data_IF_891938889509
#
_entry.id   IF_891938889509
#
_cell.length_a   1.000
_cell.length_b   1.000
_cell.length_c   1.000
_cell.angle_alpha   90.00
_cell.angle_beta   90.00
_cell.angle_gamma   90.00
#
_symmetry.space_group_name_H-M   'P 1'
#
loop_
_entity.id
_entity.type
_entity.pdbx_description
1 polymer ?
#
# COMPACT_ATOMS: atom_id res chain seq x y z
N UNK A 1 -11.45 6.78 5.01
CA UNK A 1 -10.12 6.73 4.67
C UNK A 1 -8.67 7.47 5.50
N UNK A 2 -8.07 6.32 5.84
CA UNK A 2 -6.83 7.25 6.91
C UNK A 2 -5.97 7.98 6.03
N UNK A 3 -4.61 6.86 5.46
CA UNK A 3 -4.11 6.94 4.96
C UNK A 3 -3.76 7.47 3.04
N UNK A 4 -2.77 8.07 2.69
CA UNK A 4 -2.24 7.66 1.05
C UNK A 4 -2.90 6.66 0.34
N UNK A 5 -2.20 5.14 1.08
CA UNK A 5 -2.61 4.34 0.41
C UNK A 5 -3.74 3.92 0.09
N UNK A 6 -5.20 4.15 1.16
CA UNK A 6 -5.85 3.57 1.79
C UNK A 6 -7.10 4.39 1.16
N UNK A 7 -6.58 6.44 0.40
CA UNK A 7 -7.58 7.24 -0.41
C UNK A 7 -7.61 6.58 -1.78
N UNK A 8 -6.04 6.14 -2.10
CA UNK A 8 -5.45 6.08 -3.35
C UNK A 8 -6.13 4.76 -4.05
N UNK A 9 -6.67 3.56 -2.84
CA UNK A 9 -7.38 2.60 -3.22
C UNK A 9 -8.55 2.81 -3.46
N UNK A 10 -9.46 3.30 -3.13
CA UNK A 10 -10.97 4.11 -3.04
C UNK A 10 -11.07 5.04 -4.28
N UNK A 11 -10.00 5.24 -5.22
CA UNK A 11 -9.95 6.22 -6.22
C UNK A 11 -11.05 5.63 -7.51
N UNK A 12 -11.32 4.61 -8.20
CA UNK A 12 -11.65 4.06 -8.90
C UNK A 12 -13.50 3.74 -8.68
N UNK A 13 -13.53 4.25 -7.09
CA UNK A 13 -14.84 4.23 -6.73
C UNK A 13 -16.03 5.54 -6.36
N UNK A 14 -14.48 6.20 -6.35
CA UNK A 14 -14.84 7.93 -5.65
C UNK A 14 -15.20 8.12 -7.04
N UNK A 15 -14.57 8.02 -8.23
CA UNK A 15 -14.80 8.78 -9.64
C UNK A 15 -16.17 8.38 -10.35
N UNK A 16 -16.82 7.47 -10.02
CA UNK A 16 -18.13 6.97 -10.16
C UNK A 16 -18.88 7.41 -9.77
N UNK A 17 -19.28 8.25 -8.32
CA UNK A 17 -20.29 9.08 -7.51
C UNK A 17 -19.88 10.28 -7.34
N UNK A 18 -21.09 11.15 -7.20
CA UNK A 18 -21.04 12.13 -6.33
C UNK A 18 -20.66 11.66 -4.94
N UNK A 19 -19.47 11.53 -4.77
CA UNK A 19 -18.90 11.63 -3.43
C UNK A 19 -18.02 12.67 -3.12
N UNK A 20 -18.11 12.48 -1.12
CA UNK A 20 -17.67 13.53 -0.37
C UNK A 20 -16.45 12.15 0.25
N UNK A 21 -15.24 12.84 0.31
CA UNK A 21 -14.00 11.78 0.87
C UNK A 21 -13.83 12.77 2.49
N UNK A 22 -13.59 11.96 3.41
CA UNK A 22 -13.12 12.29 5.04
C UNK A 22 -11.70 11.32 4.80
N UNK A 23 -10.71 12.37 5.71
CA UNK A 23 -9.59 11.85 5.61
C UNK A 23 -8.85 12.31 7.43
N UNK A 24 -8.36 11.56 8.06
CA UNK A 24 -7.51 12.30 9.10
C UNK A 24 -5.95 12.73 9.31
N UNK A 25 -5.30 11.93 8.14
CA UNK A 25 -3.78 12.53 7.96
C UNK A 25 -3.98 13.48 6.40
N UNK A 26 -2.77 14.30 6.77
CA UNK A 26 -2.19 15.13 5.79
C UNK A 26 -1.87 14.60 4.51
N UNK A 27 -1.29 13.50 4.51
CA UNK A 27 -1.01 12.59 3.06
C UNK A 27 -2.14 12.22 2.54
N UNK A 28 -3.04 12.17 3.05
CA UNK A 28 -4.77 11.36 2.86
C UNK A 28 -5.54 12.41 1.75
N UNK A 29 -5.50 13.88 2.52
CA UNK A 29 -6.16 14.91 2.65
C UNK A 29 -5.33 14.80 0.72
N UNK A 30 -4.47 15.71 0.47
CA UNK A 30 -3.81 16.19 -0.22
C UNK A 30 -3.87 14.97 -1.55
N UNK A 31 -3.73 13.71 -1.40
CA UNK A 31 -4.27 12.68 -2.15
C UNK A 31 -5.53 12.20 -2.92
N UNK A 32 -6.47 12.85 -2.18
CA UNK A 32 -7.96 12.68 -2.06
C UNK A 32 -8.16 13.99 -2.83
N UNK A 33 -7.55 15.49 -2.69
CA UNK A 33 -7.61 16.49 -3.24
C UNK A 33 -7.56 16.29 -5.23
N UNK A 34 -5.98 15.76 -5.33
CA UNK A 34 -6.00 15.31 -6.82
C UNK A 34 -7.31 15.03 -7.69
N UNK A 35 -8.36 13.88 -6.43
CA UNK A 35 -9.75 13.61 -7.98
C UNK A 35 -11.06 13.41 -7.04
N UNK A 36 -11.63 13.97 -6.33
CA UNK A 36 -12.43 14.73 -5.44
C UNK A 36 -12.28 16.09 -4.86
N UNK A 37 -13.57 16.59 -5.75
CA UNK A 37 -13.46 18.63 -5.26
C UNK A 37 -14.19 18.07 -3.89
N UNK A 38 -14.83 17.30 -3.02
CA UNK A 38 -15.19 18.01 -1.36
C UNK A 38 -14.48 16.68 -0.37
N UNK A 39 -13.50 17.36 -0.20
CA UNK A 39 -12.23 16.59 0.57
C UNK A 39 -12.35 17.43 2.18
N UNK A 40 -12.59 16.85 3.05
CA UNK A 40 -12.53 17.29 4.54
C UNK A 40 -11.54 16.30 5.75
N UNK A 41 -11.34 17.10 6.50
CA UNK A 41 -10.96 16.12 7.51
C UNK A 41 -12.21 15.78 8.46
N UNK A 42 -11.94 14.22 8.68
CA UNK A 42 -13.02 13.87 9.69
C UNK A 42 -12.75 14.46 11.26
N UNK A 43 -13.97 15.26 11.76
CA UNK A 43 -14.06 16.10 12.81
C UNK A 43 -13.82 15.00 13.95
N UNK A 44 -13.36 15.42 15.35
CA UNK A 44 -13.56 14.46 16.57
C UNK A 44 -14.62 13.84 16.71
N UNK A 45 -14.93 12.72 17.11
CA UNK A 45 -15.84 11.40 17.20
C UNK A 45 -17.22 12.72 17.86
N UNK A 46 -16.87 13.21 19.43
CA UNK A 46 -17.90 13.96 19.97
C UNK A 46 -18.04 15.20 19.29
N UNK A 47 -18.15 15.66 17.76
CA UNK A 47 -18.64 16.56 16.93
C UNK A 47 -19.20 16.36 15.79
N UNK A 48 -18.91 14.71 15.64
CA UNK A 48 -19.28 14.48 14.25
C UNK A 48 -20.83 14.51 14.39
N UNK A 49 -22.57 14.40 15.56
CA UNK A 49 -23.50 15.01 15.48
C UNK A 49 -23.91 16.22 14.85
N UNK A 50 -22.86 17.17 14.96
CA UNK A 50 -23.13 18.86 14.50
C UNK A 50 -22.60 19.17 13.00
N UNK A 51 -21.47 18.09 12.76
CA UNK A 51 -20.45 18.12 11.54
C UNK A 51 -21.06 17.44 10.13
N UNK A 52 -21.08 15.70 10.95
CA UNK A 52 -21.62 15.39 9.59
C UNK A 52 -22.76 15.15 8.91
N UNK A 53 -22.90 15.41 7.72
CA UNK A 53 -24.02 16.01 6.68
C UNK A 53 -24.85 14.51 6.30
N UNK A 54 -26.29 14.46 6.12
CA UNK A 54 -26.57 13.71 5.33
C UNK A 54 -25.80 12.92 4.28
N UNK A 55 -26.25 11.57 3.96
CA UNK A 55 -25.88 10.92 2.72
C UNK A 55 -26.76 9.81 2.50
N UNK A 56 -26.81 9.08 1.57
CA UNK A 56 -27.39 8.09 0.54
C UNK A 56 -26.51 7.03 1.49
N UNK A 57 -25.28 6.83 1.66
CA UNK A 57 -24.55 5.28 1.29
C UNK A 57 -22.69 5.92 2.37
N UNK A 58 -22.74 5.45 3.38
CA UNK A 58 -21.67 5.97 3.78
C UNK A 58 -20.57 4.60 3.54
N UNK A 59 -19.52 4.69 3.32
CA UNK A 59 -18.46 3.77 3.25
C UNK A 59 -17.18 3.92 4.13
N UNK A 60 -17.10 3.25 4.79
CA UNK A 60 -15.82 3.07 5.96
C UNK A 60 -14.76 2.12 5.20
N UNK A 61 -13.63 2.64 5.64
CA UNK A 61 -12.38 1.78 4.46
C UNK A 61 -11.65 1.27 5.90
N UNK A 62 -11.25 -0.25 6.36
CA UNK A 62 -10.73 -1.00 6.57
C UNK A 62 -11.17 -0.80 8.39
N UNK A 63 -10.03 -0.14 9.33
CA UNK A 63 -10.35 -0.54 10.56
C UNK A 63 -10.89 0.53 11.22
N UNK A 64 -11.55 1.39 10.50
CA UNK A 64 -12.28 3.10 11.07
C UNK A 64 -13.73 2.91 11.36
N UNK A 65 -13.78 2.14 12.89
CA UNK A 65 -14.49 1.57 13.71
C UNK A 65 -15.00 2.94 14.35
N UNK A 66 -15.43 4.00 14.29
CA UNK A 66 -16.12 5.04 15.12
C UNK A 66 -17.20 4.66 15.09
N UNK A 67 -17.74 4.74 16.39
CA UNK A 67 -19.03 4.58 16.81
C UNK A 67 -20.10 5.62 16.76
N UNK A 68 -19.85 6.91 16.91
CA UNK A 68 -20.56 8.39 16.35
C UNK A 68 -20.95 8.15 14.97
N UNK A 69 -19.84 8.04 14.76
CA UNK A 69 -20.09 7.97 12.98
C UNK A 69 -20.79 7.17 12.39
N UNK A 70 -21.01 5.72 12.31
CA UNK A 70 -21.83 4.62 12.25
C UNK A 70 -23.39 4.90 12.74
N UNK A 71 -23.14 5.12 14.03
CA UNK A 71 -24.44 5.80 14.55
C UNK A 71 -25.28 7.19 13.58
N UNK A 72 -24.47 8.37 14.10
CA UNK A 72 -25.09 9.00 13.12
C UNK A 72 -25.61 8.91 11.64
N UNK A 73 -24.73 8.12 10.73
CA UNK A 73 -25.11 7.53 9.72
C UNK A 73 -26.40 6.91 9.58
N UNK A 74 -26.95 6.30 10.10
CA UNK A 74 -27.79 5.08 11.13
C UNK A 74 -29.16 6.31 10.96
N UNK A 75 -28.94 7.32 11.77
CA UNK A 75 -29.86 8.42 12.09
C UNK A 75 -30.41 9.30 10.56
N UNK A 76 -29.15 9.35 10.08
CA UNK A 76 -29.66 9.98 8.50
C UNK A 76 -30.14 8.53 7.54
N UNK A 77 -30.30 7.67 8.02
CA UNK A 77 -30.73 6.24 7.46
C UNK A 77 -29.85 5.97 6.36
N UNK A 78 -28.73 6.39 6.44
CA UNK A 78 -27.98 5.78 5.80
C UNK A 78 -27.60 4.11 5.61
N UNK A 79 -27.32 3.67 3.54
CA UNK A 79 -26.92 2.83 4.03
C UNK A 79 -25.05 2.50 4.14
N UNK A 80 -24.94 1.92 5.28
CA UNK A 80 -23.17 2.11 5.81
C UNK A 80 -22.64 0.25 5.28
N UNK A 81 -21.34 0.10 4.40
CA UNK A 81 -20.66 -0.23 3.86
C UNK A 81 -19.30 -0.43 4.51
N UNK A 82 -18.78 -1.07 5.00
CA UNK A 82 -17.32 -1.53 5.37
C UNK A 82 -16.71 -2.11 4.14
N UNK A 83 -15.88 -1.48 3.77
CA UNK A 83 -14.89 -2.10 2.75
C UNK A 83 -13.18 -2.22 3.37
N UNK A 84 -13.05 -3.13 2.77
CA UNK A 84 -11.62 -4.26 3.07
C UNK A 84 -11.21 -4.11 4.11
N UNK A 85 -12.10 -4.48 5.09
CA UNK A 85 -12.28 -5.18 6.24
C UNK A 85 -11.23 -6.05 6.78
N UNK A 86 -10.41 -5.65 7.71
CA UNK A 86 -9.82 -6.71 8.39
C UNK A 86 -9.07 -6.52 10.07
N UNK A 87 -8.96 -7.57 10.54
CA UNK A 87 -8.41 -7.45 12.18
C UNK A 87 -7.24 -8.15 12.10
N UNK A 88 -6.04 -7.50 12.53
CA UNK A 88 -4.98 -8.21 12.81
C UNK A 88 -4.72 -8.65 13.94
N UNK A 89 -3.94 -9.58 14.29
CA UNK A 89 -3.44 -11.12 15.69
C UNK A 89 -3.48 -10.11 16.75
N UNK A 90 -2.82 -8.53 16.42
CA UNK A 90 -2.74 -8.14 17.54
C UNK A 90 -3.83 -7.72 18.10
N UNK A 91 -4.80 -7.00 17.23
CA UNK A 91 -6.15 -6.39 17.53
C UNK A 91 -7.23 -7.10 17.86
N UNK A 92 -7.10 -8.15 17.35
CA UNK A 92 -8.24 -9.70 17.66
C UNK A 92 -8.40 -9.47 19.52
N UNK A 93 -7.79 -9.84 20.28
CA UNK A 93 -7.70 -10.20 21.54
C UNK A 93 -8.30 -8.75 21.99
N UNK A 94 -7.58 -7.56 21.86
CA UNK A 94 -8.25 -6.44 22.33
C UNK A 94 -9.50 -5.99 21.95
N UNK A 95 -10.20 -6.28 20.58
CA UNK A 95 -11.18 -6.47 19.75
C UNK A 95 -12.51 -7.11 21.05
N UNK A 96 -12.43 -8.76 21.04
CA UNK A 96 -12.79 -9.51 22.03
C UNK A 96 -13.25 -9.44 23.48
N UNK A 97 -12.15 -8.74 23.69
CA UNK A 97 -12.56 -7.83 25.09
C UNK A 97 -13.07 -7.09 25.38
N UNK A 98 -13.72 -6.03 24.18
CA UNK A 98 -14.09 -4.87 24.31
C UNK A 98 -15.70 -5.55 22.84
N UNK A 99 -15.66 -6.50 22.93
CA UNK A 99 -16.87 -7.45 22.19
C UNK A 99 -18.53 -6.41 22.56
N UNK A 100 -18.54 -6.03 23.32
CA UNK A 100 -19.97 -5.80 23.46
C UNK A 100 -20.11 -4.37 22.36
N UNK A 101 -19.35 -3.48 22.47
CA UNK A 101 -18.28 -2.06 21.71
C UNK A 101 -18.36 -2.56 20.54
N UNK A 102 -17.89 -3.75 19.97
CA UNK A 102 -17.66 -3.90 18.80
C UNK A 102 -18.75 -4.48 18.46
N UNK A 103 -20.03 -5.39 19.07
CA UNK A 103 -21.05 -5.62 18.40
C UNK A 103 -22.27 -4.38 18.10
N UNK A 104 -21.99 -3.45 18.95
CA UNK A 104 -22.80 -2.38 18.84
C UNK A 104 -22.51 -1.43 17.68
N UNK A 105 -21.14 -1.42 17.21
CA UNK A 105 -20.84 -0.67 15.70
C UNK A 105 -21.52 -1.17 14.66
N UNK A 106 -21.06 -2.67 14.77
CA UNK A 106 -21.35 -3.86 13.70
C UNK A 106 -22.62 -4.00 13.60
N UNK A 107 -23.38 -3.53 14.58
CA UNK A 107 -25.22 -3.84 14.29
C UNK A 107 -25.85 -2.87 14.10
N UNK A 108 -24.97 -1.53 13.79
CA UNK A 108 -24.96 -0.29 12.53
C UNK A 108 -24.77 -0.73 11.15
N UNK A 109 -23.99 -1.73 10.69
CA UNK A 109 -23.46 -1.61 9.33
C UNK A 109 -24.65 -2.88 8.81
N UNK A 110 -24.66 -2.38 7.22
CA UNK A 110 -25.30 -3.14 6.88
C UNK A 110 -24.59 -4.37 5.55
N UNK A 111 -23.69 -4.05 5.15
CA UNK A 111 -22.62 -4.87 4.16
C UNK A 111 -20.93 -4.42 4.56
N UNK A 112 -20.74 -5.83 4.99
CA UNK A 112 -19.01 -5.87 4.83
C UNK A 112 -18.37 -6.93 3.37
N UNK A 113 -16.79 -6.48 3.58
CA UNK A 113 -16.49 -7.08 2.66
C UNK A 113 -14.94 -6.87 3.51
N UNK A 114 -14.87 -8.63 3.81
CA UNK A 114 -13.23 -8.94 4.46
C UNK A 114 -12.36 -8.96 3.57
N UNK A 115 -11.41 -8.95 3.54
CA UNK A 115 -9.84 -9.42 2.63
C UNK A 115 -9.55 -10.60 2.74
N UNK A 116 -10.02 -11.61 4.13
CA UNK A 116 -9.70 -12.92 3.92
C UNK A 116 -11.10 -13.53 4.25
N UNK A 117 -10.59 -15.24 4.56
CA UNK A 117 -11.71 -15.92 5.57
C UNK A 117 -11.66 -15.67 7.26
N UNK A 118 -10.33 -15.57 7.45
CA UNK A 118 -9.84 -15.30 8.91
C UNK A 118 -10.55 -13.98 9.36
N UNK A 119 -10.29 -12.59 8.68
CA UNK A 119 -11.38 -11.70 8.71
C UNK A 119 -12.39 -12.07 8.66
N UNK A 120 -12.96 -12.45 8.03
CA UNK A 120 -14.62 -12.95 7.59
C UNK A 120 -15.02 -13.63 9.45
N UNK A 121 -13.99 -14.24 9.61
CA UNK A 121 -14.61 -14.82 11.08
C UNK A 121 -14.35 -14.36 12.21
N UNK A 122 -13.40 -13.61 11.68
CA UNK A 122 -13.61 -12.42 13.19
C UNK A 122 -14.01 -11.45 13.28
N UNK A 123 -14.53 -10.71 12.30
CA UNK A 123 -16.17 -9.66 12.32
C UNK A 123 -16.94 -10.57 12.51
N UNK A 124 -17.53 -11.86 12.09
CA UNK A 124 -18.62 -12.08 12.17
C UNK A 124 -18.70 -12.78 13.79
N UNK A 125 -17.44 -12.83 14.41
CA UNK A 125 -17.47 -13.54 15.88
C UNK A 125 -17.72 -12.02 16.48
N UNK A 126 -17.31 -10.52 15.94
CA UNK A 126 -17.94 -9.81 16.61
C UNK A 126 -19.23 -9.04 16.29
N UNK A 127 -19.83 -9.76 15.79
CA UNK A 127 -21.69 -9.21 15.41
C UNK A 127 -21.75 -8.98 14.19
N UNK A 128 -20.61 -8.55 13.38
CA UNK A 128 -20.98 -8.43 11.76
C UNK A 128 -21.70 -9.41 10.76
N UNK A 129 -22.76 -8.53 10.22
CA UNK A 129 -23.54 -9.10 9.45
C UNK A 129 -23.29 -9.05 7.92
N UNK A 130 -23.52 -10.06 7.17
CA UNK A 130 -23.68 -10.02 5.70
C UNK A 130 -22.12 -9.72 4.97
N UNK A 131 -21.38 -10.71 5.47
CA UNK A 131 -19.67 -10.83 5.67
C UNK A 131 -19.75 -11.47 4.08
N UNK A 132 -18.89 -10.70 3.16
CA UNK A 132 -18.69 -11.32 1.79
C UNK A 132 -17.18 -11.27 1.73
N UNK A 133 -16.29 -12.07 1.36
CA UNK A 133 -15.03 -12.09 1.17
C UNK A 133 -15.03 -11.09 -0.32
N UNK A 134 -14.13 -10.34 -0.30
CA UNK A 134 -13.38 -9.36 -1.25
C UNK A 134 -11.76 -9.12 -1.10
N UNK A 135 -10.74 -9.89 -1.64
CA UNK A 135 -9.77 -9.51 -1.39
C UNK A 135 -8.79 -7.98 -1.87
N UNK A 136 -7.66 -7.84 -1.26
CA UNK A 136 -7.63 -6.50 -0.62
C UNK A 136 -7.71 -5.68 -1.91
N UNK A 137 -8.39 -4.68 -2.16
CA UNK A 137 -8.92 -3.75 -2.84
C UNK A 137 -7.88 -3.08 -3.57
N UNK A 138 -6.46 -2.62 -1.91
CA UNK A 138 -5.36 -2.33 -3.12
C UNK A 138 -4.34 -2.91 -4.30
N UNK A 139 -4.77 -4.43 -4.28
CA UNK A 139 -4.22 -4.86 -5.38
C UNK A 139 -5.09 -4.33 -7.06
N UNK A 140 -5.91 -3.07 -6.62
CA UNK A 140 -7.05 -2.71 -8.11
C UNK A 140 -6.22 -1.56 -8.11
N UNK A 141 -4.63 -1.06 -7.35
CA UNK A 141 -4.11 0.07 -7.71
C UNK A 141 -4.26 0.70 -9.38
N UNK A 142 -4.54 1.24 -9.81
CA UNK A 142 -3.76 1.94 -11.62
C UNK A 142 -2.08 2.69 -10.71
N UNK A 143 -1.11 2.15 -10.92
CA UNK A 143 -0.11 2.81 -10.56
C UNK A 143 0.55 3.44 -11.90
N UNK A 144 0.68 4.78 -11.77
CA UNK A 144 0.97 5.49 -12.61
C UNK A 144 2.66 5.93 -12.36
N UNK A 145 3.23 5.79 -13.13
CA UNK A 145 4.53 6.27 -13.45
C UNK A 145 4.06 8.15 -14.23
N UNK A 146 4.90 8.68 -13.31
CA UNK A 146 4.82 10.10 -13.97
C UNK A 146 5.58 10.84 -14.35
N UNK A 147 6.89 9.46 -15.00
CA UNK A 147 7.85 10.27 -15.73
C UNK A 147 8.38 9.40 -16.17
N UNK A 148 8.89 9.17 -17.36
CA UNK A 148 9.45 8.45 -18.57
C UNK A 148 11.14 8.21 -18.59
N UNK A 149 11.53 7.32 -17.73
CA UNK A 149 12.92 7.37 -17.45
C UNK A 149 13.35 6.36 -18.69
N UNK A 150 14.42 6.58 -19.15
CA UNK A 150 15.54 5.60 -20.30
C UNK A 150 16.11 4.59 -19.35
N UNK A 151 15.87 3.32 -19.98
CA UNK A 151 16.38 2.16 -19.25
C UNK A 151 17.49 2.03 -20.05
N UNK A 152 18.20 1.58 -19.10
CA UNK A 152 19.92 1.64 -19.67
C UNK A 152 19.88 0.39 -20.29
N UNK A 153 21.06 -0.58 -21.21
CA UNK A 153 21.51 -1.43 -21.83
C UNK A 153 21.55 -2.23 -20.47
N UNK A 154 22.27 -1.90 -19.73
CA UNK A 154 22.77 -3.05 -18.24
C UNK A 154 21.19 -3.40 -17.88
N UNK A 155 21.50 -4.63 -17.48
CA UNK A 155 20.67 -4.99 -16.43
C UNK A 155 20.56 -4.18 -15.18
N UNK A 156 19.08 -3.32 -15.11
CA UNK A 156 18.91 -2.67 -13.76
C UNK A 156 18.44 -3.15 -12.42
N UNK A 157 19.35 -3.45 -11.15
CA UNK A 157 18.48 -4.04 -10.49
C UNK A 157 18.39 -2.72 -9.14
N UNK A 158 17.34 -2.60 -8.54
CA UNK A 158 16.96 -1.70 -7.51
C UNK A 158 17.15 -1.99 -5.94
N UNK A 159 17.46 -1.71 -5.00
CA UNK A 159 17.34 -2.43 -3.74
C UNK A 159 16.51 -1.19 -3.56
N UNK A 160 14.68 -1.82 -3.16
CA UNK A 160 14.47 -0.45 -2.67
C UNK A 160 13.51 -0.17 -1.27
N UNK A 161 13.32 0.75 -1.07
CA UNK A 161 12.37 1.10 0.33
C UNK A 161 13.68 0.47 1.49
N UNK A 162 14.78 0.43 1.66
CA UNK A 162 15.84 0.19 2.41
C UNK A 162 16.00 0.85 3.67
N UNK A 163 15.96 0.45 4.95
CA UNK A 163 16.07 0.68 6.42
C UNK A 163 17.37 0.72 6.64
N UNK A 164 17.54 1.32 7.54
CA UNK A 164 19.06 1.20 8.44
C UNK A 164 19.62 -0.38 8.69
N UNK A 165 21.00 -0.14 8.30
CA UNK A 165 21.54 -1.62 8.33
C UNK A 165 21.19 -2.66 6.62
N UNK A 166 19.78 -2.37 6.48
CA UNK A 166 19.70 -3.18 5.00
C UNK A 166 20.58 -2.68 4.17
N UNK A 167 20.88 -1.38 3.76
CA UNK A 167 21.78 -1.46 2.47
C UNK A 167 23.45 -1.62 2.79
N UNK A 168 23.76 -1.92 4.43
CA UNK A 168 24.99 -2.54 4.50
C UNK A 168 25.03 -3.99 3.98
N UNK A 169 24.03 -4.62 4.41
CA UNK A 169 23.58 -6.13 4.70
C UNK A 169 23.93 -6.78 3.47
N UNK A 170 23.14 -6.16 2.40
CA UNK A 170 22.89 -6.20 0.47
C UNK A 170 23.75 -5.95 0.13
N UNK A 171 24.29 -4.76 0.53
CA UNK A 171 25.63 -4.96 -0.60
C UNK A 171 27.12 -5.70 0.05
N UNK A 172 27.07 -6.34 1.38
CA UNK A 172 28.00 -7.31 1.56
C UNK A 172 27.99 -8.59 1.08
N UNK A 173 26.28 -8.99 0.51
CA UNK A 173 25.99 -10.24 0.15
C UNK A 173 25.63 -10.19 -1.41
N UNK A 174 25.61 -9.50 -1.90
CA UNK A 174 25.40 -9.00 -3.28
C UNK A 174 26.67 -8.29 -4.33
N UNK A 175 27.14 -9.16 -5.18
CA UNK A 175 28.06 -8.26 -6.06
C UNK A 175 27.44 -7.99 -7.32
N UNK A 176 27.97 -6.74 -7.50
CA UNK A 176 27.69 -5.98 -9.11
C UNK A 176 28.53 -6.41 -10.47
N UNK A 177 27.45 -7.30 -11.49
CA UNK A 177 28.26 -7.78 -11.81
C UNK A 177 29.00 -6.25 -13.17
N UNK A 178 29.91 -6.76 -14.19
CA UNK A 178 30.09 -5.60 -15.32
C UNK A 178 28.67 -4.90 -16.05
N UNK A 179 28.02 -6.06 -16.75
CA UNK A 179 26.73 -5.40 -17.36
C UNK A 179 25.19 -5.17 -16.67
N UNK A 180 26.02 -4.55 -15.43
CA UNK A 180 24.93 -4.33 -14.33
C UNK A 180 24.93 -3.09 -13.76
N UNK A 181 23.99 -2.27 -13.38
CA UNK A 181 23.39 -1.17 -12.69
C UNK A 181 22.92 -1.82 -11.50
N UNK A 182 22.66 -0.88 -10.50
CA UNK A 182 22.36 -0.43 -8.92
C UNK A 182 21.82 0.82 -8.52
N UNK A 183 20.35 0.51 -8.08
CA UNK A 183 19.79 1.65 -7.69
C UNK A 183 19.82 1.05 -6.38
N UNK A 184 19.86 2.19 -5.37
CA UNK A 184 19.86 1.92 -3.64
C UNK A 184 18.90 3.02 -3.55
N UNK A 185 17.09 2.93 -2.99
CA UNK A 185 16.68 3.87 -2.65
C UNK A 185 16.49 3.75 -1.59
N UNK A 186 16.81 4.25 -0.52
CA UNK A 186 16.41 4.45 1.13
C UNK A 186 14.92 4.97 1.03
N UNK A 187 14.42 4.20 2.05
CA UNK A 187 13.22 4.72 2.46
C UNK A 187 12.36 6.19 3.31
N UNK A 188 14.02 6.69 3.70
CA UNK A 188 13.67 8.00 4.50
C UNK A 188 14.21 9.00 3.85
N UNK A 189 14.16 10.27 3.86
CA UNK A 189 15.28 11.20 3.42
C UNK A 189 15.67 11.70 4.33
N UNK A 190 15.98 11.52 5.66
CA UNK A 190 16.67 11.60 6.84
C UNK A 190 17.96 10.85 6.48
N UNK A 191 17.81 9.65 6.13
CA UNK A 191 18.89 8.87 5.62
C UNK A 191 19.84 8.51 4.37
N UNK A 192 19.20 9.49 3.47
CA UNK A 192 20.11 9.93 2.12
C UNK A 192 21.41 10.23 2.29
N UNK A 193 21.76 10.82 3.23
CA UNK A 193 22.99 11.07 3.80
C UNK A 193 24.13 10.31 4.56
N UNK A 194 23.59 9.16 5.58
CA UNK A 194 23.71 7.94 6.24
C UNK A 194 24.40 7.52 5.15
N UNK A 195 23.10 6.44 4.32
CA UNK A 195 23.83 5.73 2.91
C UNK A 195 24.52 6.56 1.83
N UNK A 196 24.59 7.58 1.77
CA UNK A 196 25.45 8.26 0.86
C UNK A 196 27.27 8.03 1.45
N UNK A 197 27.46 8.23 2.97
CA UNK A 197 28.57 8.26 3.49
C UNK A 197 28.54 6.44 3.77
N UNK A 198 27.61 5.35 3.79
CA UNK A 198 28.20 4.20 3.79
C UNK A 198 28.98 3.61 2.44
N UNK A 199 28.14 4.23 1.17
CA UNK A 199 29.00 4.26 -0.18
C UNK A 199 30.46 4.50 0.07
N UNK A 200 30.33 6.10 0.34
CA UNK A 200 31.87 6.18 0.32
C UNK A 200 33.03 5.50 0.98
N UNK A 201 32.37 4.92 2.45
CA UNK A 201 33.16 4.17 3.04
C UNK A 201 33.23 2.74 2.70
N UNK A 202 32.64 2.16 1.88
CA UNK A 202 32.77 1.14 1.41
C UNK A 202 33.87 1.13 -0.02
N UNK A 203 34.14 2.55 -0.30
CA UNK A 203 34.75 2.80 -1.68
C UNK A 203 34.23 2.41 -2.67
N UNK A 204 32.92 3.00 -3.38
CA UNK A 204 32.14 2.29 -4.31
C UNK A 204 31.90 3.69 -4.83
N UNK A 205 32.12 3.56 -6.44
CA UNK A 205 31.72 4.93 -7.33
C UNK A 205 30.22 4.89 -7.30
N UNK A 206 29.58 5.97 -7.12
CA UNK A 206 27.75 6.10 -7.18
C UNK A 206 27.81 7.70 -7.80
N UNK A 207 26.43 7.57 -8.65
CA UNK A 207 25.87 9.25 -9.01
C UNK A 207 24.76 9.41 -7.54
N UNK A 208 24.23 10.20 -7.06
CA UNK A 208 23.22 10.55 -6.65
C UNK A 208 21.90 11.42 -7.56
N UNK A 209 20.65 10.79 -7.57
CA UNK A 209 19.73 11.32 -8.26
C UNK A 209 19.42 12.29 -8.32
N UNK A 210 19.69 13.39 -7.35
CA UNK A 210 19.52 14.96 -7.32
C UNK A 210 20.70 16.06 -7.97
N UNK A 211 21.95 15.11 -8.53
CA UNK A 211 22.75 15.66 -9.23
C UNK A 211 22.89 15.35 -10.85
N UNK A 212 22.00 15.06 -10.93
CA UNK A 212 21.68 14.25 -12.21
C UNK A 212 20.79 15.32 -13.19
N UNK A 213 21.38 15.83 -14.03
CA UNK A 213 20.76 17.42 -14.75
C UNK A 213 19.82 16.89 -16.18
N UNK A 214 20.43 15.46 -16.44
CA UNK A 214 19.68 14.70 -17.81
C UNK A 214 17.94 14.63 -17.34
N UNK A 215 17.10 15.20 -18.08
CA UNK A 215 15.79 15.04 -17.30
C UNK A 215 14.98 13.56 -17.96
N UNK A 216 16.24 12.90 -18.83
CA UNK A 216 15.65 11.26 -18.93
C UNK A 216 16.29 10.10 -17.25
N UNK A 217 17.20 11.10 -16.79
CA UNK A 217 18.00 10.97 -15.05
C UNK A 217 18.38 10.05 -15.99
N UNK A 218 19.66 10.29 -16.92
CA UNK A 218 20.95 8.43 -17.53
C UNK A 218 22.01 9.02 -16.06
N UNK A 219 22.51 7.82 -15.74
CA UNK A 219 23.36 8.06 -14.75
C UNK A 219 24.57 7.52 -15.49
N UNK A 220 26.10 7.44 -15.59
CA UNK A 220 27.10 6.96 -15.67
C UNK A 220 27.61 5.83 -15.08
N UNK A 221 27.90 6.06 -13.12
CA UNK A 221 28.24 5.14 -12.80
C UNK A 221 27.45 3.93 -12.87
N UNK A 222 27.82 2.93 -12.18
CA UNK A 222 26.89 1.44 -11.81
C UNK A 222 26.26 1.77 -10.92
N UNK A 223 26.05 2.49 -9.92
CA UNK A 223 25.71 3.07 -8.84
C UNK A 223 24.82 4.05 -8.27
N UNK A 224 23.44 4.02 -8.47
CA UNK A 224 22.55 5.50 -8.06
C UNK A 224 22.17 5.31 -6.91
N UNK A 225 22.13 6.01 -5.90
CA UNK A 225 21.78 6.62 -4.78
C UNK A 225 20.62 7.61 -5.21
N UNK A 226 19.24 6.96 -4.79
CA UNK A 226 18.28 7.80 -5.09
C UNK A 226 17.66 8.72 -3.76
N UNK A 227 18.23 9.49 -4.05
CA UNK A 227 17.70 10.37 -2.66
C UNK A 227 16.69 11.54 -3.16
N UNK A 228 15.81 10.73 -3.46
CA UNK A 228 14.67 11.57 -4.11
C UNK A 228 13.33 11.31 -3.58
N UNK A 229 12.31 11.63 -3.20
CA UNK A 229 10.77 11.15 -2.92
C UNK A 229 9.73 11.13 -4.14
N UNK A 230 9.49 10.16 -4.41
CA UNK A 230 8.13 9.78 -5.27
C UNK A 230 9.11 9.44 -6.72
N UNK A 231 9.87 9.13 -7.02
CA UNK A 231 10.28 8.98 -7.68
C UNK A 231 10.91 7.13 -7.94
N UNK A 232 10.91 6.23 -7.13
CA UNK A 232 10.83 4.89 -7.29
C UNK A 232 10.18 4.27 -7.99
N UNK A 233 8.69 4.60 -8.26
CA UNK A 233 7.67 4.13 -9.00
C UNK A 233 8.18 4.41 -10.72
N UNK A 234 8.92 5.41 -10.76
CA UNK A 234 9.19 5.89 -12.17
C UNK A 234 10.10 4.74 -12.62
N UNK A 235 11.57 4.83 -11.65
CA UNK A 235 12.30 3.56 -11.79
C UNK A 235 11.44 1.97 -11.98
N UNK A 236 10.73 1.77 -10.79
CA UNK A 236 10.41 0.36 -11.34
C UNK A 236 9.82 -0.14 -12.70
N UNK A 237 9.27 1.04 -13.35
CA UNK A 237 8.83 0.93 -14.91
C UNK A 237 9.92 0.42 -15.90
N UNK A 238 11.23 0.85 -15.32
CA UNK A 238 12.24 0.45 -16.16
C UNK A 238 13.58 -0.60 -15.49
N UNK A 239 12.78 -1.17 -14.61
CA UNK A 239 14.19 -2.15 -13.64
C UNK A 239 13.95 -3.86 -14.08
N UNK A 240 14.52 -4.46 -14.14
CA UNK A 240 14.23 -5.77 -14.05
C UNK A 240 14.36 -6.83 -12.92
N UNK A 241 15.05 -6.39 -12.25
CA UNK A 241 15.15 -6.89 -10.27
C UNK A 241 14.73 -5.59 -9.40
N UNK A 242 14.23 -6.04 -8.57
CA UNK A 242 13.45 -5.14 -7.32
C UNK A 242 13.96 -6.32 -6.00
N UNK A 243 14.43 -5.84 -5.71
CA UNK A 243 15.07 -6.39 -3.89
C UNK A 243 14.16 -5.42 -2.94
N UNK A 244 13.25 -5.80 -2.45
CA UNK A 244 12.04 -4.98 -1.84
C UNK A 244 12.51 -4.77 -0.13
N UNK A 245 13.40 -3.86 0.26
CA UNK A 245 13.76 -3.53 1.74
C UNK A 245 12.48 -3.77 2.61
N UNK A 246 12.83 -3.37 3.60
CA UNK A 246 11.96 -3.57 5.45
C UNK A 246 12.07 -4.82 5.56
N UNK A 247 12.39 -6.15 4.94
CA UNK A 247 11.98 -7.42 4.90
C UNK A 247 13.16 -8.28 5.48
N UNK A 248 14.42 -7.84 5.13
CA UNK A 248 15.96 -8.39 5.55
C UNK A 248 15.98 -8.02 7.19
N UNK A 249 15.60 -7.52 7.51
CA UNK A 249 15.92 -6.84 9.51
C UNK A 249 15.00 -7.15 9.96
N UNK A 250 14.68 -8.03 11.09
CA UNK A 250 13.30 -8.05 11.94
C UNK A 250 12.81 -7.19 12.72
N UNK A 251 11.24 -6.61 13.24
CA UNK A 251 10.70 -4.90 12.93
C UNK A 251 10.11 -4.19 12.20
N UNK A 252 10.24 -4.44 11.41
CA UNK A 252 10.33 -3.27 10.02
C UNK A 252 8.51 -4.12 9.66
N UNK A 253 8.76 -5.09 8.61
CA UNK A 253 7.57 -5.92 8.38
C UNK A 253 7.66 -6.32 6.98
N UNK A 254 8.64 -5.72 6.30
CA UNK A 254 8.40 -5.51 5.02
C UNK A 254 7.36 -4.22 3.96
N UNK A 255 7.89 -4.17 2.60
CA UNK A 255 7.08 -3.26 2.03
C UNK A 255 6.34 -3.76 0.81
N UNK A 256 5.16 -2.71 0.54
CA UNK A 256 4.04 -2.89 -0.77
C UNK A 256 4.90 -3.84 -1.65
N UNK A 257 4.56 -4.87 -2.12
CA UNK A 257 4.83 -5.87 -3.13
C UNK A 257 4.49 -5.10 -4.45
N UNK A 258 3.33 -4.86 -4.08
CA UNK A 258 2.22 -4.40 -5.72
C UNK A 258 2.91 -3.92 -6.72
N UNK A 259 3.85 -2.46 -6.19
CA UNK A 259 4.05 -1.95 -6.86
C UNK A 259 5.71 -2.04 -7.96
N UNK A 260 6.13 -3.02 -7.17
CA UNK A 260 7.28 -3.30 -8.24
C UNK A 260 6.25 -4.37 -9.34
N UNK A 261 5.84 -5.38 -8.25
CA UNK A 261 4.89 -6.44 -9.78
C UNK A 261 4.60 -5.77 -10.10
N UNK A 262 3.83 -4.76 -10.51
CA UNK A 262 3.04 -3.67 -11.37
C UNK A 262 3.78 -4.02 -12.35
N UNK A 263 4.90 -3.82 -12.72
CA UNK A 263 5.77 -2.86 -13.77
C UNK A 263 6.61 -4.42 -13.87
N UNK A 264 6.18 -6.13 -13.87
CA UNK A 264 6.64 -7.29 -14.24
C UNK A 264 8.22 -7.33 -13.66
N UNK A 265 8.70 -6.73 -12.42
CA UNK A 265 9.76 -7.13 -12.43
C UNK A 265 10.04 -8.28 -11.60
N UNK A 266 11.55 -8.92 -11.51
CA UNK A 266 11.75 -10.12 -10.87
C UNK A 266 11.99 -9.25 -9.45
N UNK A 267 10.81 -10.06 -8.24
CA UNK A 267 10.92 -9.49 -6.95
C UNK A 267 11.52 -10.41 -6.14
N UNK A 268 12.58 -9.57 -5.51
CA UNK A 268 12.86 -10.21 -3.80
C UNK A 268 12.70 -9.96 -3.02
N UNK A 269 12.23 -10.30 -1.58
CA UNK A 269 12.02 -9.75 -0.84
C UNK A 269 12.73 -10.74 0.54
N UNK A 270 13.05 -10.30 2.10
CA UNK A 270 13.24 -11.18 2.92
C UNK A 270 12.45 -11.91 3.47
N UNK A 271 12.66 -12.76 4.21
CA UNK A 271 11.43 -13.21 5.02
C UNK A 271 10.53 -12.62 6.37
N UNK A 272 10.80 -11.20 6.53
CA UNK A 272 9.90 -10.78 7.21
C UNK A 272 9.22 -9.37 6.96
N UNK A 273 7.86 -10.35 6.50
CA UNK A 273 6.89 -9.07 5.93
C UNK A 273 5.79 -9.54 6.90
N UNK A 274 5.52 -9.64 7.85
CA UNK A 274 4.44 -9.42 8.73
C UNK A 274 3.68 -8.62 8.82
N UNK A 275 4.42 -7.40 8.14
CA UNK A 275 2.96 -6.16 8.17
C UNK A 275 2.31 -6.24 6.72
N UNK A 276 2.98 -6.72 5.61
CA UNK A 276 2.22 -6.91 4.49
C UNK A 276 1.71 -8.18 3.56
N UNK A 277 2.10 -9.07 4.60
CA UNK A 277 1.38 -10.75 4.70
C UNK A 277 0.16 -10.65 3.54
N UNK A 278 -0.57 -10.00 3.63
CA UNK A 278 -1.48 -10.06 2.86
C UNK A 278 -1.88 -9.12 1.38
N UNK A 279 -0.47 -8.61 1.45
CA UNK A 279 -0.43 -7.80 0.24
C UNK A 279 0.70 -8.89 -0.61
N UNK A 280 1.29 -9.55 -0.09
CA UNK A 280 2.31 -10.68 -0.82
C UNK A 280 1.37 -11.47 -0.98
N UNK A 281 0.88 -12.03 -0.98
CA UNK A 281 -0.81 -12.85 -0.71
C UNK A 281 -1.49 -13.10 -2.29
N UNK A 282 -1.20 -11.39 -2.81
CA UNK A 282 -1.53 -11.00 -3.86
C UNK A 282 -0.57 -10.71 -4.80
N UNK A 283 0.47 -11.42 -4.65
CA UNK A 283 1.79 -11.42 -5.64
C UNK A 283 2.01 -12.86 -6.10
N UNK A 284 1.86 -13.07 -6.94
CA UNK A 284 2.50 -14.23 -7.90
C UNK A 284 4.23 -14.42 -8.00
N UNK A 285 4.95 -15.38 -8.09
CA UNK A 285 6.55 -15.60 -8.03
C UNK A 285 7.15 -14.67 -7.50
N UNK A 286 7.02 -14.27 -6.65
CA UNK A 286 7.79 -13.50 -5.55
C UNK A 286 9.05 -14.31 -5.02
N UNK A 287 10.13 -14.36 -4.68
CA UNK A 287 10.92 -14.96 -4.23
C UNK A 287 11.43 -14.52 -3.14
N UNK A 288 11.36 -15.35 -2.00
CA UNK A 288 11.65 -14.99 -0.71
C UNK A 288 13.34 -15.27 -0.16
N UNK A 289 14.05 -14.22 -0.36
CA UNK A 289 15.71 -14.85 0.51
C UNK A 289 15.81 -15.46 2.31
N UNK A 290 15.39 -16.56 1.97
CA UNK A 290 15.58 -16.67 3.54
C UNK A 290 16.72 -16.79 4.27
N UNK A 291 17.86 -16.70 3.05
CA UNK A 291 19.21 -16.82 3.78
C UNK A 291 20.22 -15.80 2.68
N UNK A 292 20.91 -15.01 3.34
CA UNK A 292 21.52 -13.36 2.73
C UNK A 292 22.67 -14.25 1.42
N UNK A 293 23.14 -15.05 1.75
CA UNK A 293 24.01 -15.77 1.18
C UNK A 293 23.68 -16.36 -0.51
N UNK A 294 22.08 -16.34 -0.18
CA UNK A 294 21.82 -16.93 -1.58
C UNK A 294 20.78 -15.76 -2.09
N UNK A 295 21.19 -14.15 -1.66
CA UNK A 295 20.72 -13.08 -2.51
C UNK A 295 21.70 -12.88 -3.48
N UNK A 296 22.65 -13.10 -3.92
CA UNK A 296 23.24 -12.77 -5.23
C UNK A 296 23.30 -14.13 -6.15
N UNK A 297 22.88 -14.73 -5.87
CA UNK A 297 22.56 -16.06 -6.79
C UNK A 297 20.74 -15.91 -7.50
N UNK A 298 20.42 -15.41 -6.43
CA UNK A 298 19.06 -14.80 -6.67
C UNK A 298 18.46 -13.61 -7.70
N UNK A 299 19.83 -12.90 -7.23
CA UNK A 299 19.39 -11.53 -8.36
C UNK A 299 20.36 -12.32 -9.55
N UNK A 300 20.85 -12.81 -9.96
CA UNK A 300 21.52 -12.99 -10.90
C UNK A 300 20.92 -14.21 -11.91
N UNK A 301 20.50 -15.08 -11.52
CA UNK A 301 19.86 -17.02 -12.01
C UNK A 301 18.41 -16.27 -12.16
N UNK A 302 17.50 -15.98 -11.04
CA UNK A 302 15.84 -15.95 -11.31
C UNK A 302 15.56 -14.69 -12.39
N UNK A 303 14.55 -15.68 -13.18
CA UNK A 303 14.16 -14.60 -14.07
C UNK A 303 12.68 -14.36 -14.16
N UNK A 304 11.91 -15.37 -13.06
CA UNK A 304 10.58 -15.39 -13.56
C UNK A 304 9.41 -13.96 -12.76
N UNK A 305 9.10 -13.67 -13.67
CA UNK A 305 8.57 -11.76 -13.21
C UNK A 305 7.24 -11.95 -12.11
N UNK A 306 6.98 -10.94 -11.19
CA UNK A 306 6.37 -11.13 -10.27
C UNK A 306 4.71 -10.42 -10.95
N UNK A 307 4.03 -11.17 -10.48
CA UNK A 307 2.20 -10.87 -11.48
C UNK A 307 1.78 -10.56 -10.70
N UNK A 308 1.10 -9.45 -10.56
CA UNK A 308 -0.34 -9.22 -9.38
C UNK A 308 -1.14 -10.43 -9.77
N UNK A 309 -1.94 -11.19 -8.48
CA UNK A 309 -3.22 -11.79 -8.75
C UNK A 309 -4.43 -11.35 -9.36
N UNK A 310 -5.40 -12.09 -10.12
CA UNK A 310 -6.31 -10.95 -10.96
C UNK A 310 -7.05 -10.26 -9.82
N UNK A 311 -6.73 -8.91 -10.49
CA UNK A 311 -7.61 -7.67 -10.11
C UNK A 311 -9.24 -8.36 -9.81
N UNK A 312 -10.07 -8.37 -8.68
CA UNK A 312 -11.23 -8.07 -8.20
C UNK A 312 -11.96 -7.36 -9.02
N UNK A 313 -13.17 -7.62 -9.89
CA UNK A 313 -13.87 -6.61 -10.35
C UNK A 313 -14.78 -6.19 -9.25
N UNK A 314 -14.22 -4.56 -9.33
CA UNK A 314 -15.39 -3.46 -8.11
C UNK A 314 -16.71 -4.02 -8.54
N UNK A 315 -17.31 -4.23 -9.67
CA UNK A 315 -18.51 -4.65 -9.65
C UNK A 315 -19.49 -4.70 -8.76
N UNK A 316 -18.93 -5.35 -8.16
CA UNK A 316 -20.03 -6.09 -7.00
C UNK A 316 -20.32 -5.15 -5.67
N UNK A 317 -19.06 -4.30 -5.62
CA UNK A 317 -19.15 -3.05 -4.44
C UNK A 317 -19.56 -1.98 -5.13
N UNK A 318 -19.71 -1.60 -6.74
CA UNK A 318 -19.89 -0.62 -6.95
C UNK A 318 -21.50 -0.73 -7.29
N UNK A 319 -22.53 -1.97 -7.66
CA UNK A 319 -23.71 -2.50 -7.20
C UNK A 319 -24.06 -2.39 -6.13
N UNK A 320 -23.12 -2.85 -5.00
CA UNK A 320 -24.00 -2.47 -3.81
C UNK A 320 -24.01 -1.15 -3.33
N UNK A 321 -23.04 -0.24 -3.57
CA UNK A 321 -23.20 1.28 -3.25
C UNK A 321 -24.37 1.47 -4.15
N UNK A 322 -24.39 1.56 -5.40
CA UNK A 322 -25.60 1.71 -6.18
C UNK A 322 -26.99 1.83 -5.99
N UNK A 323 -27.37 0.07 -5.30
CA UNK A 323 -28.40 -0.48 -4.54
C UNK A 323 -28.88 0.83 -3.59
N UNK A 324 -27.81 1.08 -2.65
CA UNK A 324 -28.04 2.08 -1.03
C UNK A 324 -28.57 3.49 -1.83
N UNK A 325 -27.90 3.82 -3.00
CA UNK A 325 -28.08 5.08 -3.42
C UNK A 325 -29.90 5.14 -4.10
N UNK A 326 -30.29 4.12 -4.77
CA UNK A 326 -31.65 3.74 -5.13
C UNK A 326 -32.50 3.68 -4.38
N UNK A 327 -32.06 2.93 -3.70
CA UNK A 327 -33.38 2.53 -2.39
C UNK A 327 -33.74 3.90 -1.47
N UNK A 328 -33.08 5.15 -2.07
CA UNK A 328 -33.69 6.39 -1.50
C UNK A 328 -33.72 7.41 -2.33
N UNK A 329 -33.90 6.80 -3.67
CA UNK A 329 -34.81 7.87 -4.27
C UNK A 329 -36.12 7.76 -4.16
N UNK A 330 -36.59 6.66 -3.79
CA UNK A 330 -38.05 5.82 -3.21
C UNK A 330 -38.78 6.26 -1.89
N UNK A 331 -38.10 7.49 -1.43
CA UNK A 331 -38.45 7.55 -0.11
C UNK A 331 -37.95 8.96 0.21
#
# INVERSE_FOLDING_TARGET
ACSYGEVRSIKALVLKFDSRITTITQTGFECAKEFCKKVNYLAFENFLPFWLKPCKVLVIFEAEYWLMLVFMARIYKAKIILLNARISDKSYHSYQRFSFFYKKIFSYIDEVFAQSDLDKARLESLGAKNVKIFKNIKANLEIKNNKIYTKPKEKLIIFASTHKDEEELLLDHFKLEENEKLIIAPRHPERFKEVENLLLNKGLEFEKFSSLKDENKKFSKKILLLDALGELVNFYAISDVVVLGGSFIEGIGGHNPIEAAYFDNVLISGKFIHNQKVLFEEVENVYFCEKLKDLNDKVHYLNLKAKISKKENLDLIIQTIQKGIDARKSL
#
